data_IF_160639812601
#
_entry.id   IF_160639812601
#
_cell.length_a   1.000
_cell.length_b   1.000
_cell.length_c   1.000
_cell.angle_alpha   90.00
_cell.angle_beta   90.00
_cell.angle_gamma   90.00
#
_symmetry.space_group_name_H-M   'P 1'
#
loop_
_entity.id
_entity.type
_entity.pdbx_description
1 polymer ?
#
# COMPACT_ATOMS: atom_id res chain seq x y z
N UNK A 1 40.18 62.62 -30.07
CA UNK A 1 38.86 62.78 -30.61
C UNK A 1 38.16 61.26 -30.13
N UNK A 2 36.89 61.46 -29.95
CA UNK A 2 35.90 60.81 -29.16
C UNK A 2 35.43 59.86 -30.16
N UNK A 3 36.19 58.14 -30.78
CA UNK A 3 35.02 57.55 -31.22
C UNK A 3 35.47 56.10 -30.91
N UNK A 4 34.90 55.69 -29.68
CA UNK A 4 34.64 54.45 -29.10
C UNK A 4 33.43 54.04 -28.45
N UNK A 5 32.74 55.37 -28.37
CA UNK A 5 31.31 54.64 -27.59
C UNK A 5 30.33 53.93 -28.61
N UNK A 6 30.54 54.36 -29.84
CA UNK A 6 29.33 54.36 -29.97
C UNK A 6 29.15 53.30 -31.01
N UNK A 7 30.27 52.51 -31.20
CA UNK A 7 30.51 51.05 -31.77
C UNK A 7 30.15 50.00 -30.27
N UNK A 8 30.92 50.61 -28.97
CA UNK A 8 30.17 49.31 -27.97
C UNK A 8 29.02 49.62 -27.64
N UNK A 9 28.04 50.62 -27.85
CA UNK A 9 26.50 50.69 -27.76
C UNK A 9 25.82 50.04 -29.35
N UNK A 10 26.20 49.76 -29.89
CA UNK A 10 25.59 49.34 -31.21
C UNK A 10 25.60 47.68 -31.06
N UNK A 11 27.32 47.22 -30.61
CA UNK A 11 26.85 45.69 -30.33
C UNK A 11 26.72 45.83 -29.29
N UNK A 12 25.92 46.24 -27.78
CA UNK A 12 25.00 45.97 -27.08
C UNK A 12 23.78 46.13 -27.44
N UNK A 13 23.27 46.47 -28.43
CA UNK A 13 21.80 46.94 -28.67
C UNK A 13 21.85 46.12 -29.65
N UNK A 14 22.60 45.68 -30.73
CA UNK A 14 22.50 44.45 -30.97
C UNK A 14 22.46 43.13 -30.53
N UNK A 15 23.62 43.06 -29.74
CA UNK A 15 23.06 41.51 -28.26
C UNK A 15 21.59 41.41 -27.51
N UNK A 16 21.25 42.91 -27.63
CA UNK A 16 19.91 43.02 -26.47
C UNK A 16 18.97 42.59 -27.34
N UNK A 17 18.81 43.16 -28.30
CA UNK A 17 17.68 42.84 -29.40
C UNK A 17 17.97 41.52 -30.15
N UNK A 18 19.11 40.80 -29.77
CA UNK A 18 19.29 39.16 -29.77
C UNK A 18 18.63 38.65 -28.71
N UNK A 19 19.06 38.75 -27.62
CA UNK A 19 18.21 38.34 -26.58
C UNK A 19 16.76 38.74 -26.33
N UNK A 20 16.53 40.01 -26.76
CA UNK A 20 14.71 39.67 -27.03
C UNK A 20 13.85 38.89 -27.80
N UNK A 21 14.48 38.92 -28.95
CA UNK A 21 14.12 38.13 -29.83
C UNK A 21 14.16 36.63 -29.51
N UNK A 22 15.42 36.12 -28.77
CA UNK A 22 15.22 34.57 -28.45
C UNK A 22 14.23 34.77 -27.14
N UNK A 23 13.85 35.81 -26.24
CA UNK A 23 12.99 35.77 -25.20
C UNK A 23 11.55 35.49 -25.48
N UNK A 24 11.07 36.40 -26.56
CA UNK A 24 10.11 35.93 -27.48
C UNK A 24 9.86 35.15 -27.70
N UNK A 25 10.74 34.31 -28.70
CA UNK A 25 10.61 32.59 -29.24
C UNK A 25 10.42 31.62 -27.87
N UNK A 26 11.09 31.76 -26.98
CA UNK A 26 10.70 30.67 -25.75
C UNK A 26 9.30 31.26 -25.31
N UNK A 27 9.03 32.99 -24.98
CA UNK A 27 7.14 33.01 -24.96
C UNK A 27 6.20 32.27 -25.56
N UNK A 28 6.60 33.17 -26.98
CA UNK A 28 5.80 32.18 -28.17
C UNK A 28 5.75 30.42 -27.75
N UNK A 29 6.97 29.79 -27.74
CA UNK A 29 7.28 28.34 -27.07
C UNK A 29 6.10 28.13 -26.25
N UNK A 30 6.38 28.51 -25.21
CA UNK A 30 5.52 28.17 -23.83
C UNK A 30 4.03 28.42 -24.19
N UNK A 31 3.53 29.78 -24.81
CA UNK A 31 2.17 29.73 -24.84
C UNK A 31 1.59 28.57 -26.22
N UNK A 32 2.61 28.57 -27.23
CA UNK A 32 2.01 27.36 -27.96
C UNK A 32 1.84 25.89 -27.13
N UNK A 33 2.97 25.28 -26.41
CA UNK A 33 3.10 24.18 -25.52
C UNK A 33 1.56 24.42 -24.60
N UNK A 34 1.45 25.16 -24.05
CA UNK A 34 0.47 25.57 -22.50
C UNK A 34 -1.11 25.41 -23.48
N UNK A 35 -1.21 26.21 -25.03
CA UNK A 35 -2.77 26.43 -25.45
C UNK A 35 -2.81 25.25 -26.70
N UNK A 36 -2.11 25.40 -27.53
CA UNK A 36 -2.17 24.48 -28.92
C UNK A 36 -2.12 22.57 -27.93
N UNK A 37 -0.83 22.87 -27.21
CA UNK A 37 -0.48 21.01 -26.58
C UNK A 37 -1.25 20.70 -25.41
N UNK A 38 -1.62 21.85 -24.41
CA UNK A 38 -2.63 21.76 -23.38
C UNK A 38 -3.29 20.64 -22.80
N UNK A 39 -4.03 20.05 -23.78
CA UNK A 39 -5.32 18.76 -23.86
C UNK A 39 -4.03 18.21 -23.64
N UNK A 40 -3.79 18.04 -25.03
CA UNK A 40 -2.73 16.10 -24.58
C UNK A 40 -1.73 15.96 -23.52
N UNK A 41 -0.93 17.19 -23.02
CA UNK A 41 -0.22 17.10 -21.83
C UNK A 41 -0.93 16.82 -20.67
N UNK A 42 -1.93 17.65 -20.46
CA UNK A 42 -3.26 17.05 -19.69
C UNK A 42 -3.44 15.99 -18.98
N UNK A 43 -4.08 15.23 -20.49
CA UNK A 43 -4.79 14.04 -20.63
C UNK A 43 -3.76 12.73 -20.66
N UNK A 44 -2.00 13.31 -21.13
CA UNK A 44 -1.15 12.67 -20.37
C UNK A 44 -0.90 12.21 -19.42
N UNK A 45 -0.83 13.50 -18.29
CA UNK A 45 -0.91 13.42 -16.99
C UNK A 45 -2.07 12.93 -16.49
N UNK A 46 -3.38 13.16 -16.57
CA UNK A 46 -4.15 12.07 -15.99
C UNK A 46 -4.00 10.91 -16.12
N UNK A 47 -4.39 10.32 -17.41
CA UNK A 47 -3.49 8.82 -17.41
C UNK A 47 -2.56 8.00 -16.78
N UNK A 48 -1.63 9.16 -16.69
CA UNK A 48 -0.44 8.41 -15.83
C UNK A 48 -0.69 8.59 -14.22
N UNK A 49 -1.34 9.49 -14.10
CA UNK A 49 -1.96 9.52 -12.54
C UNK A 49 -3.04 8.65 -12.06
N UNK A 50 -4.00 8.78 -12.61
CA UNK A 50 -4.89 8.23 -11.99
C UNK A 50 -5.34 6.47 -12.71
N UNK A 51 -5.54 5.98 -11.79
CA UNK A 51 -5.82 4.34 -12.27
C UNK A 51 -6.94 4.06 -11.38
N UNK A 52 -7.85 3.17 -12.11
CA UNK A 52 -9.14 2.33 -11.18
C UNK A 52 -8.20 1.09 -10.61
N UNK A 53 -8.79 0.95 -9.51
CA UNK A 53 -8.82 -0.41 -8.75
C UNK A 53 -9.52 -1.05 -8.39
N UNK A 54 -9.85 -2.37 -8.48
CA UNK A 54 -10.78 -3.52 -8.05
C UNK A 54 -10.48 -3.47 -6.75
N UNK A 55 -11.77 -3.03 -6.07
CA UNK A 55 -11.77 -3.50 -4.42
C UNK A 55 -12.93 -4.82 -5.04
N UNK A 56 -12.14 -5.97 -3.82
CA UNK A 56 -12.44 -7.50 -4.21
C UNK A 56 -13.67 -7.46 -3.03
N UNK A 57 -14.82 -7.61 -3.29
CA UNK A 57 -16.09 -7.91 -2.59
C UNK A 57 -16.05 -8.71 -1.25
N UNK A 58 -16.39 -8.80 -0.19
CA UNK A 58 -16.54 -9.16 1.31
C UNK A 58 -17.65 -9.98 0.50
N UNK A 59 -17.37 -11.50 0.54
CA UNK A 59 -18.21 -12.49 0.73
C UNK A 59 -19.43 -12.82 1.82
N UNK A 60 -20.51 -13.18 1.23
CA UNK A 60 -21.62 -13.20 2.16
C UNK A 60 -21.50 -14.52 3.23
N UNK A 61 -21.91 -14.24 4.11
CA UNK A 61 -22.19 -14.98 5.10
C UNK A 61 -22.71 -16.83 5.02
N UNK A 62 -22.80 -17.51 5.10
CA UNK A 62 -23.67 -19.07 5.45
C UNK A 62 -23.83 -18.99 6.67
N UNK A 63 -25.65 -19.52 7.02
CA UNK A 63 -25.86 -19.85 7.97
C UNK A 63 -26.42 -21.35 8.13
N UNK A 64 -26.98 -21.37 9.24
CA UNK A 64 -27.70 -22.62 8.70
C UNK A 64 -28.90 -22.41 9.43
N UNK A 65 -29.81 -23.15 9.61
CA UNK A 65 -31.12 -23.37 9.84
C UNK A 65 -32.00 -22.30 11.38
N UNK A 66 -30.92 -22.76 12.08
CA UNK A 66 -30.93 -22.13 13.80
C UNK A 66 -29.85 -20.74 13.59
N UNK A 67 -29.79 -20.09 12.60
CA UNK A 67 -28.81 -18.99 12.39
C UNK A 67 -27.55 -18.79 12.88
N UNK A 68 -26.92 -19.91 13.58
CA UNK A 68 -25.25 -20.54 13.24
C UNK A 68 -24.38 -20.42 12.26
N UNK A 69 -23.06 -19.82 12.22
CA UNK A 69 -22.40 -19.34 11.38
C UNK A 69 -21.96 -20.64 10.85
N UNK A 70 -22.17 -21.18 9.61
CA UNK A 70 -21.22 -21.93 9.25
C UNK A 70 -19.98 -21.76 7.94
N UNK A 71 -20.07 -20.50 7.23
CA UNK A 71 -19.01 -19.89 7.16
C UNK A 71 -19.05 -18.07 6.95
N UNK A 72 -17.66 -17.71 7.12
CA UNK A 72 -18.19 -16.16 7.10
C UNK A 72 -16.42 -15.90 6.76
N UNK A 73 -16.61 -14.55 6.23
CA UNK A 73 -15.32 -13.75 5.64
C UNK A 73 -15.12 -12.66 7.13
N UNK A 74 -13.69 -13.37 7.30
CA UNK A 74 -13.01 -11.81 8.06
C UNK A 74 -12.11 -11.45 8.12
N UNK A 75 -11.81 -10.24 8.46
CA UNK A 75 -10.39 -9.60 8.40
C UNK A 75 -9.62 -10.15 9.43
N UNK A 76 -8.19 -10.92 8.78
CA UNK A 76 -7.14 -11.00 9.10
C UNK A 76 -5.79 -9.90 8.92
N UNK A 77 -5.38 -9.78 10.36
CA UNK A 77 -4.41 -9.16 9.90
C UNK A 77 -2.62 -9.87 10.25
N UNK A 78 -2.17 -9.42 9.14
CA UNK A 78 -0.39 -9.94 9.11
C UNK A 78 0.48 -8.77 9.58
N UNK A 79 1.40 -8.66 10.50
CA UNK A 79 2.43 -7.83 10.59
C UNK A 79 3.62 -8.72 10.50
N UNK A 80 4.11 -7.15 9.64
CA UNK A 80 5.43 -7.08 9.18
C UNK A 80 6.29 -5.85 9.35
N UNK A 81 7.94 -6.25 9.34
CA UNK A 81 8.65 -5.29 10.25
C UNK A 81 9.45 -4.40 9.23
N UNK A 82 9.56 -3.45 9.11
CA UNK A 82 10.26 -2.37 8.04
C UNK A 82 12.00 -2.30 9.03
N UNK A 83 12.89 -2.87 8.88
CA UNK A 83 14.28 -2.51 9.70
C UNK A 83 14.85 -1.55 9.35
N UNK A 84 14.52 -1.22 8.03
CA UNK A 84 15.37 0.06 7.13
C UNK A 84 14.54 1.46 7.74
N UNK A 85 13.71 1.64 8.28
CA UNK A 85 12.90 2.98 8.71
C UNK A 85 13.13 3.19 10.22
N UNK A 86 13.73 2.20 11.11
CA UNK A 86 13.76 2.06 12.45
C UNK A 86 15.31 2.52 12.61
N UNK A 87 15.52 4.01 13.43
CA UNK A 87 16.56 4.32 13.74
C UNK A 87 17.30 3.24 14.78
N UNK A 88 18.40 3.48 14.58
CA UNK A 88 19.90 2.50 15.46
C UNK A 88 19.31 2.64 16.96
N UNK A 89 18.90 4.19 17.32
CA UNK A 89 19.09 4.44 18.82
C UNK A 89 17.79 3.41 19.32
N UNK A 90 16.48 4.16 18.49
CA UNK A 90 15.29 3.58 18.90
C UNK A 90 15.28 1.85 19.08
N UNK A 91 16.10 1.01 17.89
CA UNK A 91 15.79 -0.14 17.87
C UNK A 91 16.61 -0.52 19.24
N UNK A 92 18.30 -0.39 19.72
CA UNK A 92 18.62 -0.77 20.57
C UNK A 92 18.00 -0.47 21.94
N UNK A 93 17.11 0.62 21.96
CA UNK A 93 16.16 1.05 22.88
C UNK A 93 14.92 0.54 22.87
N UNK A 94 14.08 -0.15 22.39
CA UNK A 94 12.85 -0.96 22.26
C UNK A 94 13.10 -2.23 21.61
N UNK A 95 13.75 -2.93 21.37
CA UNK A 95 13.98 -4.33 20.96
C UNK A 95 13.99 -5.11 21.81
N UNK A 96 14.29 -5.22 22.98
CA UNK A 96 13.71 -6.21 24.64
C UNK A 96 12.59 -6.14 24.80
N UNK A 97 11.96 -4.70 25.22
CA UNK A 97 10.39 -4.60 25.15
C UNK A 97 9.39 -5.22 24.33
N UNK A 98 10.17 -5.07 22.91
CA UNK A 98 9.00 -5.40 22.06
C UNK A 98 9.24 -6.46 22.12
N UNK A 99 10.29 -7.54 22.03
CA UNK A 99 10.20 -9.03 22.21
C UNK A 99 9.61 -9.60 23.21
N UNK A 100 9.77 -9.39 24.64
CA UNK A 100 8.95 -9.37 25.86
C UNK A 100 7.64 -9.48 25.12
N UNK A 101 6.91 -8.32 24.82
CA UNK A 101 5.22 -8.48 24.54
C UNK A 101 4.48 -8.92 23.68
N UNK A 102 5.43 -9.40 22.50
CA UNK A 102 5.52 -10.48 20.98
C UNK A 102 5.17 -11.61 22.13
N UNK A 103 6.38 -11.95 23.12
CA UNK A 103 6.51 -13.16 23.42
C UNK A 103 5.38 -13.64 24.61
N UNK A 104 4.65 -12.89 24.79
CA UNK A 104 3.51 -13.07 26.07
C UNK A 104 2.38 -13.05 25.13
N UNK A 105 1.95 -11.90 24.21
CA UNK A 105 0.80 -12.74 23.10
C UNK A 105 0.72 -13.65 22.10
N UNK A 106 1.98 -13.89 21.97
CA UNK A 106 1.76 -14.84 20.34
C UNK A 106 2.68 -16.47 20.88
N UNK A 107 3.35 -16.68 22.29
CA UNK A 107 3.80 -17.40 22.68
C UNK A 107 5.30 -18.13 22.45
N UNK A 108 5.80 -17.45 21.34
CA UNK A 108 7.17 -17.51 21.29
C UNK A 108 8.00 -16.95 22.09
N UNK A 109 9.40 -17.59 22.40
CA UNK A 109 10.37 -16.93 23.59
C UNK A 109 10.67 -15.51 23.02
N UNK A 110 11.17 -14.45 23.79
CA UNK A 110 11.22 -13.11 23.76
C UNK A 110 12.50 -13.34 22.76
N UNK A 111 13.67 -14.19 23.02
CA UNK A 111 15.03 -14.44 22.45
C UNK A 111 14.62 -14.74 21.20
N UNK A 112 13.57 -15.15 20.50
CA UNK A 112 13.21 -16.20 19.35
C UNK A 112 12.91 -14.28 18.37
N UNK A 113 11.84 -13.85 19.27
CA UNK A 113 11.64 -12.93 18.25
C UNK A 113 12.72 -11.49 18.30
N UNK A 114 13.94 -11.00 19.07
CA UNK A 114 14.81 -10.30 19.36
C UNK A 114 15.59 -11.08 18.13
N UNK A 115 15.91 -12.39 17.78
CA UNK A 115 16.21 -12.92 16.74
C UNK A 115 16.27 -12.64 15.40
N UNK A 116 14.53 -12.79 14.95
CA UNK A 116 14.22 -12.22 13.88
C UNK A 116 14.50 -10.57 13.77
N UNK A 117 14.39 -9.91 14.77
CA UNK A 117 14.54 -8.38 14.33
C UNK A 117 15.82 -7.86 14.30
N UNK A 118 16.77 -8.54 15.02
CA UNK A 118 18.38 -8.26 14.78
C UNK A 118 18.77 -8.86 13.34
N UNK A 119 17.81 -9.94 12.91
CA UNK A 119 18.20 -10.73 11.70
C UNK A 119 17.82 -9.65 10.38
N UNK A 120 16.53 -9.25 10.73
CA UNK A 120 15.68 -8.22 9.93
C UNK A 120 16.65 -6.70 9.41
N UNK A 121 17.13 -6.23 10.89
CA UNK A 121 18.20 -4.99 10.53
C UNK A 121 19.18 -5.62 10.19
N UNK A 122 20.17 -5.99 10.42
CA UNK A 122 21.24 -6.74 9.44
C UNK A 122 20.88 -6.96 8.33
N UNK A 123 20.06 -7.52 7.98
CA UNK A 123 19.84 -7.60 6.40
C UNK A 123 19.02 -6.85 6.10
N UNK A 124 18.93 -5.38 6.81
CA UNK A 124 18.28 -4.16 5.97
C UNK A 124 16.75 -4.30 5.11
N UNK A 125 16.38 -5.86 5.84
CA UNK A 125 14.89 -6.35 5.80
C UNK A 125 13.71 -5.56 5.73
N UNK A 126 13.31 -4.89 4.50
CA UNK A 126 11.81 -4.00 4.67
C UNK A 126 10.66 -4.63 5.15
N UNK A 127 10.29 -5.89 4.97
CA UNK A 127 9.01 -6.72 5.19
C UNK A 127 9.45 -7.84 5.81
N UNK A 128 10.01 -7.98 6.96
CA UNK A 128 10.12 -9.33 7.67
C UNK A 128 8.70 -9.43 8.56
N UNK A 129 8.26 -10.92 8.39
CA UNK A 129 7.09 -11.22 9.05
C UNK A 129 7.51 -11.37 10.59
N UNK A 130 6.68 -10.80 11.24
CA UNK A 130 5.96 -11.34 12.88
C UNK A 130 5.53 -11.88 13.24
N UNK A 131 3.71 -11.75 12.33
CA UNK A 131 3.11 -12.57 13.00
C UNK A 131 1.96 -12.39 11.84
N UNK A 132 1.03 -13.40 11.93
CA UNK A 132 -0.08 -14.00 10.59
C UNK A 132 -1.47 -13.89 11.52
N UNK A 133 -2.21 -13.71 11.03
CA UNK A 133 -3.65 -14.21 11.27
C UNK A 133 -3.58 -13.79 12.35
N UNK A 134 -3.65 -12.60 13.09
CA UNK A 134 -4.07 -11.76 13.91
C UNK A 134 -5.43 -11.37 13.68
N UNK A 135 -6.58 -11.55 14.93
CA UNK A 135 -7.60 -10.91 14.82
C UNK A 135 -7.79 -9.62 15.08
N UNK A 136 -8.93 -8.72 15.20
CA UNK A 136 -8.36 -7.32 15.24
C UNK A 136 -8.13 -6.50 16.92
N UNK A 137 -8.20 -7.48 17.64
CA UNK A 137 -8.14 -7.32 18.94
C UNK A 137 -6.55 -7.33 19.38
N UNK A 138 -6.14 -8.64 18.88
CA UNK A 138 -4.61 -8.58 18.81
C UNK A 138 -3.62 -8.31 17.99
N UNK A 139 -4.57 -7.56 16.65
CA UNK A 139 -3.78 -6.40 16.04
C UNK A 139 -3.45 -5.26 16.59
N UNK A 140 -5.09 -4.76 17.32
CA UNK A 140 -4.49 -3.47 17.86
C UNK A 140 -3.46 -3.67 19.06
N UNK A 141 -3.47 -4.79 19.81
CA UNK A 141 -2.72 -4.84 21.07
C UNK A 141 -0.97 -4.75 20.61
N UNK A 142 -0.72 -5.15 19.16
CA UNK A 142 0.75 -5.52 19.07
C UNK A 142 0.62 -3.70 18.47
N UNK A 143 -0.23 -3.22 17.97
CA UNK A 143 0.09 -1.48 17.29
C UNK A 143 0.25 -0.49 18.70
N UNK A 144 0.15 -1.18 19.74
CA UNK A 144 0.51 -0.17 21.05
C UNK A 144 1.59 -0.83 21.98
N UNK A 145 2.14 -1.63 21.43
CA UNK A 145 3.99 -2.53 21.79
C UNK A 145 4.84 -1.45 21.58
N UNK A 146 5.96 -1.44 22.18
CA UNK A 146 7.16 -0.80 22.34
C UNK A 146 7.48 -1.10 20.80
N UNK A 147 8.32 0.03 20.86
CA UNK A 147 8.51 -0.07 19.36
C UNK A 147 7.66 0.89 18.12
N UNK A 148 6.61 -0.29 17.62
CA UNK A 148 5.41 -0.35 16.91
C UNK A 148 4.77 0.67 17.58
N UNK A 149 4.50 1.16 18.68
CA UNK A 149 3.44 2.47 19.05
C UNK A 149 4.13 4.04 18.28
N UNK A 150 5.59 3.65 17.72
CA UNK A 150 5.97 4.84 17.04
C UNK A 150 5.53 5.08 15.67
N UNK A 151 4.64 4.15 14.76
CA UNK A 151 3.95 4.13 13.90
C UNK A 151 4.98 3.66 12.68
N UNK A 152 4.60 3.54 11.64
CA UNK A 152 5.44 2.76 10.57
C UNK A 152 6.56 3.46 10.18
N UNK A 153 6.76 4.69 10.38
CA UNK A 153 7.59 5.23 9.68
C UNK A 153 9.13 5.37 10.98
N UNK A 154 8.63 5.22 12.39
CA UNK A 154 9.86 5.14 13.53
C UNK A 154 9.66 3.79 13.88
N UNK A 155 8.97 3.47 14.25
CA UNK A 155 8.58 1.95 14.83
C UNK A 155 8.43 0.67 13.59
N UNK A 156 8.71 1.16 12.21
CA UNK A 156 8.80 0.00 11.23
C UNK A 156 7.42 -0.70 11.38
N UNK A 157 5.93 -0.61 11.67
CA UNK A 157 5.23 -1.41 11.71
C UNK A 157 4.53 -1.31 10.71
N UNK A 158 4.28 -2.25 9.82
CA UNK A 158 4.04 -2.78 8.43
C UNK A 158 2.53 -3.63 8.86
N UNK A 159 1.01 -2.88 8.02
CA UNK A 159 0.05 -4.02 8.44
C UNK A 159 -0.43 -4.21 7.17
N UNK A 160 -0.95 -5.60 6.93
CA UNK A 160 -1.19 -5.94 6.04
C UNK A 160 -3.00 -6.41 6.25
N UNK A 161 -4.18 -6.14 6.16
CA UNK A 161 -5.20 -6.56 6.17
C UNK A 161 -5.47 -7.41 5.20
N UNK A 162 -6.02 -8.89 5.66
CA UNK A 162 -6.63 -9.69 4.21
C UNK A 162 -7.67 -10.26 4.74
N UNK A 163 -8.78 -10.16 3.63
CA UNK A 163 -9.88 -11.20 4.12
C UNK A 163 -10.07 -12.31 4.19
N UNK A 164 -10.22 -13.43 4.94
CA UNK A 164 -10.00 -14.84 5.16
C UNK A 164 -11.27 -15.04 5.61
N UNK A 165 -11.71 -16.61 4.66
CA UNK A 165 -12.73 -17.17 4.76
C UNK A 165 -12.98 -18.38 5.90
N UNK A 166 -13.25 -18.62 6.92
CA UNK A 166 -13.44 -18.46 8.60
C UNK A 166 -14.59 -19.99 8.11
N UNK A 167 -14.11 -20.68 9.04
CA UNK A 167 -15.25 -22.03 8.83
C UNK A 167 -15.10 -22.28 10.29
N UNK A 168 -16.44 -21.88 11.20
CA UNK A 168 -16.49 -22.28 12.87
C UNK A 168 -16.28 -23.79 12.71
N UNK A 169 -17.27 -24.35 12.25
CA UNK A 169 -17.55 -25.94 12.86
C UNK A 169 -16.15 -26.62 12.05
N UNK A 170 -15.61 -25.95 11.23
CA UNK A 170 -13.97 -26.98 10.97
C UNK A 170 -14.31 -28.30 9.95
N UNK A 171 -13.45 -29.57 10.68
CA UNK A 171 -13.37 -30.05 9.81
C UNK A 171 -14.81 -31.27 9.61
N UNK A 172 -15.57 -30.86 10.86
CA UNK A 172 -16.75 -31.47 11.24
C UNK A 172 -17.91 -31.60 9.78
N UNK A 173 -17.81 -30.15 9.43
CA UNK A 173 -19.11 -29.55 8.59
C UNK A 173 -18.33 -29.24 6.78
N UNK A 174 -17.06 -29.60 6.97
CA UNK A 174 -15.89 -29.02 5.96
C UNK A 174 -16.45 -29.63 4.49
N UNK A 175 -17.11 -30.95 4.26
CA UNK A 175 -17.98 -31.49 3.35
C UNK A 175 -18.91 -31.42 3.15
N UNK A 176 -19.50 -31.08 3.28
CA UNK A 176 -21.16 -29.95 3.49
C UNK A 176 -20.82 -29.25 3.34
N UNK A 177 -20.22 -27.99 4.12
CA UNK A 177 -19.94 -26.52 3.77
C UNK A 177 -19.28 -26.12 2.37
N UNK A 178 -18.09 -26.73 2.45
CA UNK A 178 -17.42 -27.20 1.32
C UNK A 178 -16.34 -25.66 1.41
N UNK A 179 -15.87 -25.11 0.02
CA UNK A 179 -15.30 -24.28 -0.66
C UNK A 179 -15.10 -23.54 -1.52
N UNK A 180 -14.98 -22.79 -2.06
CA UNK A 180 -14.88 -22.18 -3.64
C UNK A 180 -13.49 -21.55 -3.97
N UNK A 181 -13.37 -21.80 -5.12
CA UNK A 181 -11.65 -21.12 -5.37
C UNK A 181 -11.91 -20.16 -6.69
N UNK A 182 -11.20 -19.59 -7.09
CA UNK A 182 -11.19 -18.54 -8.34
C UNK A 182 -10.17 -19.53 -9.00
N UNK A 183 -9.83 -19.53 -10.49
CA UNK A 183 -8.59 -19.23 -11.04
C UNK A 183 -8.34 -18.37 -11.37
N UNK A 184 -6.79 -18.37 -12.28
CA UNK A 184 -6.10 -17.20 -12.64
C UNK A 184 -7.40 -16.56 -14.08
N UNK A 185 -8.52 -17.70 -14.63
CA UNK A 185 -9.35 -17.38 -16.23
C UNK A 185 -10.58 -16.90 -15.27
N UNK A 186 -11.06 -16.96 -14.31
CA UNK A 186 -11.85 -16.36 -13.38
C UNK A 186 -13.00 -17.22 -13.24
N UNK A 187 -12.87 -18.92 -13.43
CA UNK A 187 -13.77 -20.19 -13.23
C UNK A 187 -13.51 -20.34 -11.60
N UNK A 188 -14.70 -20.07 -11.39
CA UNK A 188 -14.91 -21.10 -9.91
C UNK A 188 -15.06 -22.29 -10.19
N UNK A 189 -13.97 -23.09 -9.23
CA UNK A 189 -14.75 -24.48 -9.02
C UNK A 189 -14.60 -24.54 -7.16
N UNK A 190 -15.08 -26.04 -6.80
CA UNK A 190 -15.26 -25.88 -5.38
C UNK A 190 -16.23 -26.94 -5.47
N UNK A 191 -16.52 -27.12 -4.33
CA UNK A 191 -17.63 -28.14 -3.21
C UNK A 191 -18.77 -27.81 -2.43
N UNK A 192 -19.72 -28.47 -2.74
CA UNK A 192 -20.65 -28.15 -1.08
C UNK A 192 -21.48 -26.91 -1.11
N UNK A 193 -21.97 -26.27 -0.11
CA UNK A 193 -22.61 -24.93 -0.27
C UNK A 193 -22.01 -23.61 -0.35
N UNK A 194 -20.74 -23.39 -0.43
CA UNK A 194 -20.26 -22.33 -0.88
C UNK A 194 -19.93 -22.47 -1.92
N UNK A 195 -20.25 -23.54 -3.22
CA UNK A 195 -19.95 -23.42 -4.75
C UNK A 195 -21.27 -23.66 -5.02
N UNK A 196 -22.24 -24.12 -4.64
CA UNK A 196 -23.66 -24.40 -4.74
C UNK A 196 -24.45 -22.61 -5.09
N UNK A 197 -24.21 -22.35 -4.06
CA UNK A 197 -24.79 -20.82 -3.39
C UNK A 197 -23.16 -19.71 -3.84
N UNK A 198 -22.35 -19.66 -4.34
CA UNK A 198 -21.59 -19.06 -5.03
C UNK A 198 -21.88 -17.59 -5.49
N UNK A 199 -22.53 -17.55 -6.70
CA UNK A 199 -23.44 -16.54 -6.96
C UNK A 199 -23.84 -15.79 -6.29
N UNK A 200 -24.91 -16.16 -5.06
CA UNK A 200 -25.32 -15.01 -4.31
C UNK A 200 -24.22 -14.52 -2.92
N UNK A 201 -23.31 -15.62 -2.91
CA UNK A 201 -22.12 -15.36 -2.23
C UNK A 201 -20.76 -13.98 -2.32
N UNK A 202 -20.65 -14.17 -3.51
CA UNK A 202 -19.75 -13.43 -4.02
C UNK A 202 -19.89 -11.95 -4.10
N UNK A 203 -20.90 -11.29 -4.29
CA UNK A 203 -21.06 -10.27 -4.37
C UNK A 203 -20.65 -9.02 -5.33
N UNK A 204 -20.43 -7.79 -5.25
CA UNK A 204 -20.22 -7.37 -6.13
C UNK A 204 -19.25 -6.45 -6.46
N UNK A 205 -18.17 -6.71 -7.14
CA UNK A 205 -16.86 -6.05 -6.99
C UNK A 205 -16.78 -4.49 -7.39
N UNK A 206 -16.31 -3.65 -6.15
CA UNK A 206 -15.92 -1.94 -6.16
C UNK A 206 -14.81 -1.74 -7.05
N UNK A 207 -15.51 -0.22 -7.85
CA UNK A 207 -14.19 -0.13 -8.43
C UNK A 207 -13.99 1.60 -7.84
N UNK A 208 -12.71 1.79 -7.60
CA UNK A 208 -12.35 2.66 -6.91
C UNK A 208 -11.00 3.49 -7.88
N UNK A 209 -11.26 4.79 -8.29
CA UNK A 209 -10.20 5.48 -9.34
C UNK A 209 -9.29 6.07 -7.90
N UNK A 210 -8.08 6.10 -8.24
CA UNK A 210 -7.10 6.31 -7.23
C UNK A 210 -5.87 7.02 -8.17
N UNK A 211 -5.75 8.40 -7.33
CA UNK A 211 -4.48 9.11 -8.10
C UNK A 211 -3.06 8.82 -7.68
N UNK A 212 -2.05 8.87 -8.48
CA UNK A 212 -0.67 8.93 -7.94
C UNK A 212 -0.09 9.96 -6.96
N UNK A 213 0.26 9.91 -6.21
CA UNK A 213 0.90 10.78 -5.13
C UNK A 213 2.58 10.49 -5.46
N UNK A 214 3.17 11.52 -4.77
CA UNK A 214 4.54 11.18 -4.86
C UNK A 214 5.36 10.09 -3.60
N UNK A 215 6.63 9.20 -4.06
CA UNK A 215 7.07 7.98 -3.53
C UNK A 215 5.91 6.79 -3.68
N UNK A 216 5.34 7.25 -5.26
CA UNK A 216 4.49 5.60 -5.20
C UNK A 216 3.32 5.33 -4.84
N UNK A 217 3.05 6.16 -3.76
CA UNK A 217 1.75 5.85 -2.94
C UNK A 217 0.26 6.18 -3.87
N UNK A 218 -1.02 5.73 -3.59
CA UNK A 218 -1.68 6.25 -4.05
C UNK A 218 -3.14 6.54 -3.23
N UNK A 219 -3.83 7.48 -3.66
CA UNK A 219 -4.88 8.64 -3.27
C UNK A 219 -6.03 7.96 -3.77
N UNK A 220 -7.32 7.22 -2.37
CA UNK A 220 -8.31 8.07 -3.21
C UNK A 220 -9.18 8.89 -3.45
#
# INVERSE_FOLDING_TARGET
MPTNDKNIMTRLYAVSACMFLFAAAVLFKLVNIQVVQGDKYKELALQLTEKMFTIAPNRGNLYSDDGSLLATSVSRYTIRFDAVTVSDADFKKYIVPLSDALSDMLGSSSSHYQQVLRKAKANKNRYALIARNLDYSEYMAVKDFPLFNRGPYKGGLIIEQKTVREHPLGKIAERSVGYENVDDNGYYSGVGLERAFGEYLRGVEGKRLKQKIAKGQWKP
#
